data_IF_314760852090
#
_entry.id   IF_314760852090
#
_cell.length_a   1.000
_cell.length_b   1.000
_cell.length_c   1.000
_cell.angle_alpha   90.00
_cell.angle_beta   90.00
_cell.angle_gamma   90.00
#
_symmetry.space_group_name_H-M   'P 1'
#
loop_
_entity.id
_entity.type
_entity.pdbx_description
1 polymer ?
#
# COMPACT_ATOMS: atom_id res chain seq x y z
N UNK A 1 8.53 -24.36 32.37
CA UNK A 1 8.30 -25.53 31.72
C UNK A 1 9.96 -25.79 30.58
N UNK A 2 9.90 -27.03 30.52
CA UNK A 2 11.06 -27.92 29.89
C UNK A 2 11.46 -27.51 28.89
N UNK A 3 12.76 -27.23 28.41
CA UNK A 3 13.67 -27.43 27.11
C UNK A 3 12.72 -27.76 26.49
N UNK A 4 12.63 -28.78 26.08
CA UNK A 4 12.26 -29.48 25.15
C UNK A 4 10.63 -29.12 24.02
N UNK A 5 9.81 -28.36 25.77
CA UNK A 5 8.46 -28.25 25.32
C UNK A 5 8.55 -26.61 24.55
N UNK A 6 10.01 -25.57 24.95
CA UNK A 6 10.14 -24.47 24.83
C UNK A 6 10.43 -24.44 22.97
N UNK A 7 11.30 -25.07 22.96
CA UNK A 7 11.38 -26.19 21.31
C UNK A 7 10.53 -25.82 20.37
N UNK A 8 9.76 -26.80 20.44
CA UNK A 8 8.25 -27.37 20.13
C UNK A 8 7.93 -25.83 19.85
N UNK A 9 7.37 -25.40 20.75
CA UNK A 9 6.44 -23.93 20.92
C UNK A 9 6.89 -23.05 19.69
N UNK A 10 8.35 -22.96 19.80
CA UNK A 10 8.84 -22.00 18.93
C UNK A 10 8.87 -22.43 17.55
N UNK A 11 9.03 -24.01 17.58
CA UNK A 11 9.13 -24.45 15.89
C UNK A 11 7.85 -24.25 15.11
N UNK A 12 6.62 -24.56 16.22
CA UNK A 12 5.05 -24.74 15.37
C UNK A 12 4.76 -23.29 15.04
N UNK A 13 5.46 -22.18 15.88
CA UNK A 13 4.97 -20.25 15.70
C UNK A 13 5.76 -20.05 14.38
N UNK A 14 7.25 -20.73 14.19
CA UNK A 14 7.76 -20.72 12.93
C UNK A 14 7.01 -21.46 11.88
N UNK A 15 6.89 -22.32 11.77
CA UNK A 15 6.32 -23.23 10.73
C UNK A 15 4.74 -22.76 10.60
N UNK A 16 3.64 -22.03 11.30
CA UNK A 16 2.93 -20.80 11.24
C UNK A 16 2.64 -19.64 10.90
N UNK A 17 4.10 -19.30 10.82
CA UNK A 17 4.40 -17.86 9.96
C UNK A 17 4.90 -18.11 8.19
N UNK A 18 5.35 -19.11 8.23
CA UNK A 18 5.76 -19.59 6.86
C UNK A 18 4.29 -19.97 5.69
N UNK A 19 3.21 -20.58 6.32
CA UNK A 19 2.08 -20.01 5.65
C UNK A 19 1.32 -18.80 5.34
N UNK A 20 2.17 -17.90 5.43
CA UNK A 20 0.91 -16.46 5.99
C UNK A 20 1.74 -15.74 4.41
N UNK A 21 0.86 -15.22 4.10
CA UNK A 21 0.92 -14.32 2.33
C UNK A 21 0.02 -13.17 3.04
N UNK A 22 1.03 -12.11 3.50
CA UNK A 22 0.42 -10.84 4.09
C UNK A 22 0.24 -9.77 2.03
N UNK A 23 1.06 -10.09 1.04
CA UNK A 23 0.72 -8.93 0.26
C UNK A 23 -0.12 -9.79 -1.08
N UNK A 24 -1.01 -8.77 -1.20
CA UNK A 24 -2.16 -8.91 -2.54
C UNK A 24 -1.21 -8.10 -3.79
N UNK A 25 -0.55 -9.33 -4.64
CA UNK A 25 -0.22 -9.31 -5.71
C UNK A 25 -1.44 -8.69 -7.38
N UNK A 26 -2.78 -8.97 -6.86
CA UNK A 26 -3.30 -8.65 -7.61
C UNK A 26 -4.25 -7.15 -7.67
N UNK A 27 -3.65 -6.82 -6.20
CA UNK A 27 -4.42 -5.34 -6.30
C UNK A 27 -3.18 -4.14 -6.43
N UNK A 28 -2.01 -5.04 -6.12
CA UNK A 28 -0.53 -3.72 -6.56
C UNK A 28 -0.58 -4.47 -7.58
N UNK A 29 -0.64 -5.10 -8.79
CA UNK A 29 -0.89 -5.34 -10.20
C UNK A 29 -2.67 -3.92 -10.97
N UNK A 30 -3.41 -3.83 -10.06
CA UNK A 30 -4.83 -3.35 -10.35
C UNK A 30 -3.99 -1.35 -10.08
N UNK A 31 -2.98 -1.31 -9.35
CA UNK A 31 -2.60 0.25 -9.12
C UNK A 31 -1.70 0.31 -10.05
N UNK A 32 -0.75 -0.35 -9.97
CA UNK A 32 0.18 0.00 -11.76
C UNK A 32 -0.64 -0.58 -12.98
N UNK A 33 -1.85 -0.82 -13.26
CA UNK A 33 -2.35 -0.47 -14.11
C UNK A 33 -3.25 0.78 -14.17
N UNK A 34 -3.41 0.98 -13.41
CA UNK A 34 -4.62 2.47 -13.22
C UNK A 34 -3.82 3.73 -12.92
N UNK A 35 -2.42 3.53 -12.26
CA UNK A 35 -1.65 4.79 -12.37
C UNK A 35 -0.90 5.22 -14.06
N UNK A 36 -0.69 3.78 -14.81
CA UNK A 36 0.17 4.10 -15.93
C UNK A 36 -0.88 3.94 -16.78
N UNK A 37 -1.95 3.87 -16.57
CA UNK A 37 -3.27 4.11 -17.75
C UNK A 37 -2.78 5.53 -17.83
N UNK A 38 -3.34 5.71 -19.57
CA UNK A 38 -3.43 7.06 -20.28
C UNK A 38 -4.51 8.12 -19.66
N UNK A 39 -5.16 8.37 -19.04
CA UNK A 39 -6.56 8.65 -18.29
C UNK A 39 -5.28 9.31 -17.06
N UNK A 40 -4.46 8.81 -16.24
CA UNK A 40 -3.58 9.37 -15.58
C UNK A 40 -2.55 10.33 -15.70
N UNK A 41 -2.27 10.38 -17.42
CA UNK A 41 -1.59 11.58 -17.83
C UNK A 41 -0.10 11.56 -17.30
N UNK A 42 0.47 10.59 -17.38
CA UNK A 42 1.72 10.04 -17.15
C UNK A 42 2.42 10.85 -15.70
N UNK A 43 1.24 11.35 -14.38
CA UNK A 43 1.42 11.53 -13.44
C UNK A 43 2.49 12.69 -13.04
N UNK A 44 2.48 12.98 -14.03
CA UNK A 44 2.87 14.69 -14.25
C UNK A 44 2.27 15.89 -13.91
N UNK A 45 3.31 16.99 -13.88
CA UNK A 45 2.36 18.22 -13.08
C UNK A 45 1.16 18.71 -14.53
N UNK A 46 1.74 18.63 -16.23
CA UNK A 46 0.86 18.69 -17.09
C UNK A 46 -0.59 18.36 -16.80
N UNK A 47 -1.70 19.13 -17.57
CA UNK A 47 -2.81 18.65 -17.23
C UNK A 47 -3.27 18.12 -16.09
N UNK A 48 -2.49 18.61 -15.07
CA UNK A 48 -3.02 17.87 -13.82
C UNK A 48 -2.55 16.35 -13.69
N UNK A 49 -1.82 15.59 -14.05
CA UNK A 49 -1.58 14.31 -14.07
C UNK A 49 -1.51 13.77 -12.76
N UNK A 50 -0.69 14.58 -11.92
CA UNK A 50 -0.16 14.67 -10.74
C UNK A 50 -1.24 14.34 -9.34
N UNK A 51 -2.14 15.72 -9.58
CA UNK A 51 -3.22 16.15 -9.22
C UNK A 51 -4.62 14.48 -9.04
N UNK A 52 -4.77 13.97 -10.50
CA UNK A 52 -5.56 13.22 -10.48
C UNK A 52 -4.55 11.58 -10.01
N UNK A 53 -3.51 11.59 -10.09
CA UNK A 53 -2.97 10.14 -9.44
C UNK A 53 -2.69 10.83 -7.43
N UNK A 54 -3.02 11.72 -7.56
CA UNK A 54 -2.86 11.93 -5.62
C UNK A 54 -3.89 12.21 -5.44
N UNK A 55 -5.40 12.46 -5.95
CA UNK A 55 -6.51 11.85 -5.78
C UNK A 55 -6.96 10.28 -5.49
N UNK A 56 -6.95 9.66 -6.34
CA UNK A 56 -6.66 8.23 -6.75
C UNK A 56 -5.88 7.35 -5.59
N UNK A 57 -5.47 8.20 -4.90
CA UNK A 57 -4.36 7.22 -4.25
C UNK A 57 -4.36 8.01 -2.33
N UNK A 58 -5.02 8.69 -2.58
CA UNK A 58 -5.82 9.94 -1.43
C UNK A 58 -6.72 8.76 -0.87
N UNK A 59 -7.73 8.49 -2.27
CA UNK A 59 -8.88 7.21 -1.89
C UNK A 59 -8.31 5.67 -1.72
N UNK A 60 -7.35 5.37 -2.27
CA UNK A 60 -6.91 3.74 -2.16
C UNK A 60 -6.27 4.15 -0.56
N UNK A 61 -5.89 4.98 -0.02
CA UNK A 61 -5.27 4.89 1.66
C UNK A 61 -6.61 5.06 2.52
N UNK A 62 -7.52 6.47 2.36
CA UNK A 62 -8.59 6.03 3.32
C UNK A 62 -9.40 4.93 2.87
N UNK A 63 -9.45 3.91 1.66
CA UNK A 63 -10.10 2.85 1.42
C UNK A 63 -9.30 1.41 2.27
N UNK A 64 -7.99 1.56 2.79
CA UNK A 64 -6.84 1.08 3.48
C UNK A 64 -6.81 1.01 5.24
N UNK A 65 -8.08 2.33 5.61
CA UNK A 65 -7.99 2.19 6.45
C UNK A 65 -6.84 3.09 7.08
N UNK A 66 -5.89 3.44 6.51
CA UNK A 66 -4.86 4.27 6.98
C UNK A 66 -5.72 5.84 7.68
N UNK A 67 -4.95 6.01 8.94
CA UNK A 67 -4.84 6.96 9.50
C UNK A 67 -4.07 8.53 8.68
N UNK A 68 -4.82 9.62 8.23
CA UNK A 68 -4.09 10.58 7.71
C UNK A 68 -3.56 11.84 9.06
N UNK A 69 -2.45 12.30 9.14
CA UNK A 69 -1.94 13.10 10.00
C UNK A 69 -2.37 14.72 9.74
N UNK A 70 -3.39 14.61 8.80
CA UNK A 70 -3.11 16.26 8.29
C UNK A 70 -5.54 16.01 8.34
N UNK A 71 -5.87 16.94 7.03
CA UNK A 71 -6.94 17.01 6.85
C UNK A 71 -7.24 15.89 5.58
N UNK A 72 -6.74 15.54 5.10
CA UNK A 72 -6.64 14.69 3.95
C UNK A 72 -4.95 13.75 3.81
N UNK A 73 -4.76 13.02 2.71
CA UNK A 73 -3.56 12.82 2.24
C UNK A 73 -2.80 13.09 1.99
N UNK A 74 -2.98 14.50 1.60
CA UNK A 74 -2.44 14.86 0.54
C UNK A 74 -1.12 15.80 1.04
N UNK A 75 -0.51 16.33 -0.03
CA UNK A 75 0.52 17.26 0.51
C UNK A 75 0.70 18.34 -0.97
N UNK A 76 0.85 19.54 -0.41
CA UNK A 76 0.87 20.77 -1.61
C UNK A 76 2.31 20.61 -1.91
N UNK A 77 2.41 21.53 -3.43
CA UNK A 77 3.65 20.69 -4.15
C UNK A 77 3.55 22.16 -4.98
N UNK A 78 4.93 22.92 -5.36
CA UNK A 78 5.25 23.21 -6.07
C UNK A 78 5.93 23.71 -7.16
N UNK A 79 5.40 23.38 -8.86
CA UNK A 79 6.41 22.83 -9.94
C UNK A 79 7.32 24.19 -10.10
N UNK A 80 8.72 23.74 -10.55
CA UNK A 80 9.54 24.92 -11.29
C UNK A 80 8.73 25.51 -12.36
#
# INVERSE_FOLDING_TARGET
MNKQIKFYVILAFVLFFLSSFSQNIQYAKSLVDTLTSPTMLGRGYVNEGVNKASDFLSEEMKNSGLRSWTTDYKQFLIFP
#
